data_IF_019458551731
#
_entry.id   IF_019458551731
#
_cell.length_a   1.000
_cell.length_b   1.000
_cell.length_c   1.000
_cell.angle_alpha   90.00
_cell.angle_beta   90.00
_cell.angle_gamma   90.00
#
_symmetry.space_group_name_H-M   'P 1'
#
loop_
_entity.id
_entity.type
_entity.pdbx_description
1 polymer ?
#
# COMPACT_ATOMS: atom_id res chain seq x y z
N UNK A 1 32.53 51.47 62.43
CA UNK A 1 32.24 50.38 61.82
C UNK A 1 31.17 49.84 61.89
N UNK A 2 30.45 49.76 60.71
CA UNK A 2 29.43 49.09 60.18
C UNK A 2 29.46 48.46 58.45
N UNK A 3 29.78 47.22 58.51
CA UNK A 3 29.60 46.33 57.57
C UNK A 3 28.61 46.36 56.75
N UNK A 4 28.19 46.52 55.77
CA UNK A 4 26.91 46.76 54.57
C UNK A 4 26.80 45.07 54.27
N UNK A 5 26.08 44.47 54.17
CA UNK A 5 25.52 43.37 53.68
C UNK A 5 24.89 43.11 52.37
N UNK A 6 25.30 43.00 51.24
CA UNK A 6 24.87 43.14 50.00
C UNK A 6 24.52 41.42 49.87
N UNK A 7 22.66 41.96 49.84
CA UNK A 7 22.21 40.33 49.25
C UNK A 7 21.82 40.38 47.75
N UNK A 8 22.73 39.61 47.16
CA UNK A 8 22.35 38.78 45.62
C UNK A 8 21.37 37.80 45.49
N UNK A 9 20.95 39.10 44.88
CA UNK A 9 19.00 38.63 44.33
C UNK A 9 19.45 37.17 42.73
N UNK A 10 19.66 36.29 43.21
CA UNK A 10 19.89 35.54 41.37
C UNK A 10 18.43 35.53 40.98
N UNK A 11 18.70 35.86 40.20
CA UNK A 11 16.88 35.53 39.02
C UNK A 11 17.33 34.57 38.25
N UNK A 12 16.51 33.25 38.76
CA UNK A 12 16.52 32.40 38.13
C UNK A 12 15.50 32.80 36.73
N UNK A 13 16.21 32.46 35.09
CA UNK A 13 15.40 32.51 33.73
C UNK A 13 14.97 31.62 33.78
N UNK A 14 13.57 31.56 33.65
CA UNK A 14 12.74 30.46 33.49
C UNK A 14 12.76 30.72 31.96
N UNK A 15 13.22 29.38 31.43
CA UNK A 15 13.00 29.00 30.48
C UNK A 15 11.89 28.70 29.57
N UNK A 16 11.11 29.23 28.84
CA UNK A 16 10.69 28.79 28.45
C UNK A 16 10.85 28.14 27.23
N UNK A 17 10.41 26.71 27.43
CA UNK A 17 10.67 25.75 26.26
C UNK A 17 9.61 25.89 25.36
N UNK A 18 9.91 26.38 24.18
CA UNK A 18 9.37 26.29 22.94
C UNK A 18 8.22 25.06 22.95
N UNK A 19 6.99 24.84 22.97
CA UNK A 19 6.70 23.96 22.66
C UNK A 19 7.07 23.82 21.43
N UNK A 20 7.33 21.94 21.05
CA UNK A 20 8.08 21.29 20.43
C UNK A 20 6.82 20.84 19.58
N UNK A 21 6.72 21.20 18.06
CA UNK A 21 5.85 21.51 16.88
C UNK A 21 5.94 19.69 16.72
N UNK A 22 5.10 18.82 17.63
CA UNK A 22 4.65 17.63 17.53
C UNK A 22 4.21 17.38 15.83
N UNK A 23 5.46 16.99 14.89
CA UNK A 23 5.08 16.59 13.62
C UNK A 23 4.08 15.22 13.46
N UNK A 24 3.44 15.00 12.13
CA UNK A 24 2.27 14.18 11.78
C UNK A 24 3.08 12.59 12.47
N UNK A 25 4.55 12.42 11.95
CA UNK A 25 4.78 10.88 12.07
C UNK A 25 5.00 10.70 13.70
N UNK A 26 5.70 11.91 14.49
CA UNK A 26 5.26 11.57 16.06
C UNK A 26 3.46 11.53 16.57
N UNK A 27 2.78 12.03 15.99
CA UNK A 27 1.87 12.12 16.08
C UNK A 27 0.85 10.57 16.05
N UNK A 28 1.33 10.05 14.23
CA UNK A 28 1.19 8.99 14.52
C UNK A 28 1.73 7.47 15.29
N UNK A 29 2.30 7.82 15.81
CA UNK A 29 3.44 6.87 16.53
C UNK A 29 2.58 6.62 18.37
N UNK A 30 2.31 8.01 18.65
CA UNK A 30 1.68 8.07 19.57
C UNK A 30 -0.02 7.42 19.82
N UNK A 31 -0.43 6.89 18.69
CA UNK A 31 -1.83 6.47 18.43
C UNK A 31 -1.90 4.90 18.95
N UNK A 32 -2.73 4.19 20.12
CA UNK A 32 -1.98 2.62 20.62
C UNK A 32 -3.00 2.28 19.56
N UNK A 33 -2.60 1.40 19.40
CA UNK A 33 -3.50 0.12 18.13
C UNK A 33 -3.28 0.61 17.36
N UNK A 34 -3.09 1.80 16.39
CA UNK A 34 -2.95 2.31 14.96
C UNK A 34 -2.03 1.33 14.12
N UNK A 35 -2.83 0.94 13.20
CA UNK A 35 -3.01 0.02 11.75
C UNK A 35 -2.57 0.14 10.68
N UNK A 36 -3.38 1.53 10.17
CA UNK A 36 -3.02 2.04 9.20
C UNK A 36 -3.53 3.28 9.11
N UNK A 37 -3.02 4.05 8.09
CA UNK A 37 -3.10 5.66 8.16
C UNK A 37 -2.72 5.75 6.10
N UNK A 38 -3.79 7.08 6.10
CA UNK A 38 -3.92 7.36 4.72
C UNK A 38 -3.89 8.81 4.25
N UNK A 39 -2.99 9.45 3.86
CA UNK A 39 -3.26 10.76 3.64
C UNK A 39 -4.39 11.01 3.02
N UNK A 40 -5.42 12.03 3.17
CA UNK A 40 -6.31 12.76 2.92
C UNK A 40 -6.09 14.13 1.60
N UNK A 41 -5.93 13.60 0.60
CA UNK A 41 -6.54 14.50 -0.66
C UNK A 41 -7.62 15.34 -0.99
N UNK A 42 -7.55 16.29 0.01
CA UNK A 42 -8.63 17.27 -0.14
C UNK A 42 -8.40 18.74 -0.23
N UNK A 43 -8.70 19.47 -1.32
CA UNK A 43 -9.15 20.55 -2.03
C UNK A 43 -8.31 21.67 -1.27
N UNK A 44 -8.34 21.73 -0.22
CA UNK A 44 -8.22 22.82 1.33
C UNK A 44 -7.15 22.89 1.70
N UNK A 45 -5.80 22.05 1.30
CA UNK A 45 -4.65 22.52 1.97
C UNK A 45 -4.62 21.82 3.11
N UNK A 46 -5.57 20.82 3.76
CA UNK A 46 -5.62 20.23 4.82
C UNK A 46 -4.61 19.19 5.01
N UNK A 47 -4.29 19.07 6.08
CA UNK A 47 -3.27 18.37 6.75
C UNK A 47 -3.62 17.41 7.05
N UNK A 48 -4.82 16.65 7.23
CA UNK A 48 -5.28 15.26 7.81
C UNK A 48 -5.15 13.93 7.71
N UNK A 49 -5.08 13.18 8.45
CA UNK A 49 -4.63 11.81 7.55
C UNK A 49 -5.59 10.86 8.21
N UNK A 50 -6.21 9.89 7.30
CA UNK A 50 -7.42 8.96 7.76
C UNK A 50 -6.87 8.08 8.53
N UNK A 51 -7.07 7.62 9.56
CA UNK A 51 -6.28 6.56 10.42
C UNK A 51 -7.46 5.61 10.74
N UNK A 52 -6.84 4.18 10.82
CA UNK A 52 -7.41 2.87 11.35
C UNK A 52 -6.96 2.27 12.11
N UNK A 53 -7.38 1.82 13.52
CA UNK A 53 -6.85 1.64 14.86
C UNK A 53 -7.89 0.74 15.38
N UNK A 54 -7.10 -0.53 16.54
CA UNK A 54 -7.74 -1.45 17.34
C UNK A 54 -7.88 -0.50 18.97
N UNK A 55 -9.13 -0.61 19.50
CA UNK A 55 -9.17 0.18 20.30
C UNK A 55 -8.86 -1.08 21.76
N UNK A 56 -9.40 -0.54 23.17
CA UNK A 56 -9.12 -1.63 24.28
C UNK A 56 -9.87 -2.49 24.33
N UNK A 57 -10.93 -2.42 23.24
CA UNK A 57 -11.92 -2.98 23.31
C UNK A 57 -11.89 -4.37 22.24
N UNK A 58 -10.55 -4.28 21.58
CA UNK A 58 -10.10 -5.05 20.36
C UNK A 58 -10.91 -4.98 18.89
N UNK A 59 -11.69 -3.90 18.74
CA UNK A 59 -12.63 -3.46 17.59
C UNK A 59 -12.19 -2.62 16.90
N UNK A 60 -12.21 -2.77 15.89
CA UNK A 60 -11.65 -1.80 14.22
C UNK A 60 -12.55 -0.72 14.24
N UNK A 61 -11.73 0.37 14.54
CA UNK A 61 -11.88 2.17 14.53
C UNK A 61 -11.37 2.96 13.88
N UNK A 62 -12.23 4.40 13.03
CA UNK A 62 -12.00 4.93 11.90
C UNK A 62 -11.90 5.91 12.21
N UNK A 63 -11.31 6.80 11.64
CA UNK A 63 -10.81 8.71 12.13
C UNK A 63 -10.34 9.18 11.26
N UNK A 64 -9.88 10.27 11.46
CA UNK A 64 -9.47 11.49 11.18
C UNK A 64 -8.04 12.26 12.08
N UNK A 65 -6.96 12.52 12.29
CA UNK A 65 -5.79 13.03 13.09
C UNK A 65 -5.05 14.23 12.37
N UNK A 66 -5.05 15.73 12.67
CA UNK A 66 -3.70 16.10 12.35
C UNK A 66 -2.49 16.14 13.25
N UNK A 67 -1.73 16.31 12.46
CA UNK A 67 -0.47 16.79 13.43
C UNK A 67 -0.78 17.33 14.81
N UNK A 68 -0.19 16.79 15.70
CA UNK A 68 -0.33 17.47 17.35
C UNK A 68 -1.60 17.23 17.77
N UNK A 69 -2.49 17.03 16.99
CA UNK A 69 -3.66 16.65 17.32
C UNK A 69 -4.27 15.02 17.99
N UNK A 70 -5.21 15.43 19.21
CA UNK A 70 -5.66 13.83 18.82
C UNK A 70 -6.58 13.07 18.48
N UNK A 71 -6.47 11.92 17.88
CA UNK A 71 -7.72 11.51 16.91
C UNK A 71 -8.85 12.03 17.01
N UNK A 72 -9.95 12.28 15.93
CA UNK A 72 -11.31 12.28 16.27
C UNK A 72 -11.45 10.47 15.55
N UNK A 73 -12.19 9.58 16.77
CA UNK A 73 -13.00 8.62 16.05
C UNK A 73 -13.77 8.23 15.87
N UNK A 74 -14.65 8.05 14.91
CA UNK A 74 -16.15 7.54 14.48
C UNK A 74 -16.23 6.48 15.58
N UNK A 75 -17.61 6.81 15.69
CA UNK A 75 -17.84 5.57 17.09
C UNK A 75 -17.82 4.11 16.07
N UNK A 76 -18.33 2.83 17.16
CA UNK A 76 -17.51 1.89 16.63
C UNK A 76 -18.48 1.69 15.38
N UNK A 77 -18.39 1.42 14.20
CA UNK A 77 -19.49 0.28 13.24
C UNK A 77 -20.13 1.84 12.43
N UNK A 78 -19.47 3.23 12.68
CA UNK A 78 -20.54 3.99 11.92
C UNK A 78 -19.65 4.81 11.22
N UNK A 79 -20.11 5.56 10.20
CA UNK A 79 -19.27 6.73 9.42
C UNK A 79 -20.54 7.36 8.54
N UNK A 80 -21.02 8.59 8.82
CA UNK A 80 -21.81 9.57 7.82
C UNK A 80 -21.65 9.24 6.42
N UNK A 81 -20.19 8.97 5.38
CA UNK A 81 -19.87 8.63 4.60
C UNK A 81 -20.81 7.64 3.89
N UNK A 82 -20.45 6.28 4.84
CA UNK A 82 -20.67 5.26 4.70
C UNK A 82 -21.72 4.33 5.47
N UNK A 83 -23.06 5.21 5.37
CA UNK A 83 -23.98 4.86 6.08
C UNK A 83 -24.56 3.44 6.44
N UNK A 84 -24.62 2.35 5.42
CA UNK A 84 -24.73 1.32 5.42
C UNK A 84 -24.00 0.47 6.31
N UNK A 85 -22.89 0.88 6.66
CA UNK A 85 -21.79 0.10 7.50
C UNK A 85 -22.74 -0.19 8.83
N UNK A 86 -23.45 1.13 9.11
CA UNK A 86 -24.43 1.13 10.99
C UNK A 86 -25.46 -0.56 10.87
N UNK A 87 -26.19 -0.82 9.45
CA UNK A 87 -26.96 -1.71 9.46
C UNK A 87 -26.32 -2.74 8.62
N UNK A 88 -25.24 -2.93 8.47
CA UNK A 88 -24.86 -4.45 7.17
C UNK A 88 -23.89 -4.90 8.16
N UNK A 89 -23.36 -4.55 9.36
CA UNK A 89 -22.33 -5.06 10.12
C UNK A 89 -22.86 -6.54 10.56
N UNK A 90 -22.60 -7.59 10.16
CA UNK A 90 -23.25 -9.04 10.51
C UNK A 90 -21.75 -10.17 10.36
N UNK A 91 -20.46 -9.31 10.60
CA UNK A 91 -19.66 -10.07 11.24
C UNK A 91 -18.26 -9.53 11.34
N UNK A 92 -17.27 -9.72 11.30
CA UNK A 92 -16.02 -8.99 11.49
C UNK A 92 -16.06 -7.73 10.75
N UNK A 93 -15.46 -6.37 11.11
CA UNK A 93 -15.31 -5.43 10.59
C UNK A 93 -13.43 -5.57 10.20
N UNK A 94 -13.04 -5.75 9.70
CA UNK A 94 -11.69 -5.91 8.88
C UNK A 94 -10.88 -4.73 8.44
N UNK A 95 -11.71 -4.23 7.37
CA UNK A 95 -11.00 -2.47 7.05
C UNK A 95 -11.93 -1.66 7.15
N UNK A 96 -11.65 -0.22 7.77
CA UNK A 96 -12.27 0.71 7.55
C UNK A 96 -11.52 2.04 7.54
N UNK A 97 -11.82 2.72 6.04
CA UNK A 97 -11.24 3.50 6.26
C UNK A 97 -12.51 4.89 5.86
N UNK A 98 -12.57 5.52 7.18
CA UNK A 98 -12.83 7.21 7.59
C UNK A 98 -13.70 7.72 5.65
N UNK A 99 -14.92 8.16 5.85
CA UNK A 99 -15.39 8.64 4.90
C UNK A 99 -14.80 8.09 3.37
N UNK A 100 -14.69 6.69 3.33
CA UNK A 100 -14.31 5.95 1.85
C UNK A 100 -15.01 4.73 1.75
N UNK A 101 -14.71 3.52 2.39
CA UNK A 101 -15.31 2.30 2.56
C UNK A 101 -15.24 1.66 3.80
N UNK A 102 -15.61 0.50 4.44
CA UNK A 102 -15.32 -0.84 5.07
C UNK A 102 -15.60 -2.09 4.31
N UNK A 103 -15.02 -2.93 5.09
CA UNK A 103 -15.30 -4.45 4.86
C UNK A 103 -15.48 -4.93 5.88
N UNK A 104 -16.44 -5.72 5.86
CA UNK A 104 -16.73 -7.01 6.78
C UNK A 104 -16.65 -8.39 6.13
N UNK A 105 -16.02 -9.06 7.07
CA UNK A 105 -15.86 -10.62 6.94
C UNK A 105 -16.93 -11.36 7.75
N UNK A 106 -17.35 -12.53 7.03
CA UNK A 106 -18.77 -13.27 7.49
C UNK A 106 -17.69 -14.46 6.82
N UNK A 107 -18.45 -15.74 7.18
CA UNK A 107 -18.26 -17.11 7.46
C UNK A 107 -18.37 -17.39 5.90
N UNK A 108 -19.05 -16.91 4.89
CA UNK A 108 -19.21 -17.31 3.95
C UNK A 108 -19.02 -16.12 2.50
N UNK A 109 -19.00 -14.87 2.66
CA UNK A 109 -18.23 -14.16 2.06
C UNK A 109 -17.63 -12.46 2.84
N UNK A 110 -17.62 -12.22 1.99
CA UNK A 110 -16.72 -10.69 2.31
C UNK A 110 -17.49 -9.74 1.56
N UNK A 111 -17.82 -8.49 2.61
CA UNK A 111 -18.94 -7.63 2.05
C UNK A 111 -18.13 -6.51 1.86
N UNK A 112 -17.97 -5.77 1.06
CA UNK A 112 -17.39 -4.33 0.65
C UNK A 112 -18.83 -3.50 0.74
N UNK A 113 -18.70 -2.02 2.07
CA UNK A 113 -19.36 -1.70 2.26
C UNK A 113 -18.90 -0.11 1.50
N UNK A 114 -19.92 0.78 0.57
CA UNK A 114 -18.76 2.10 0.12
C UNK A 114 -19.51 3.08 0.10
N UNK A 115 -19.27 4.34 -0.28
CA UNK A 115 -20.58 5.35 -0.34
C UNK A 115 -21.39 5.21 -0.96
N UNK A 116 -22.58 5.93 -0.77
CA UNK A 116 -23.62 5.45 -1.69
C UNK A 116 -23.14 6.00 -3.33
N UNK A 117 -24.40 4.97 -3.66
CA UNK A 117 -23.92 5.07 -5.81
C UNK A 117 -22.71 4.37 -6.22
N UNK A 118 -21.66 4.39 -5.23
CA UNK A 118 -20.23 3.34 -6.11
C UNK A 118 -20.69 2.02 -6.19
N UNK A 119 -21.74 0.86 -5.22
CA UNK A 119 -21.25 0.03 -5.50
C UNK A 119 -21.52 -0.46 -6.96
N UNK A 120 -22.25 -0.08 -8.13
CA UNK A 120 -22.69 -0.22 -9.51
C UNK A 120 -21.50 -0.08 -10.12
N UNK A 121 -20.56 0.93 -9.95
CA UNK A 121 -19.44 0.95 -10.10
C UNK A 121 -18.38 -0.01 -9.97
N UNK A 122 -18.11 -0.59 -8.92
CA UNK A 122 -17.33 -1.36 -8.30
C UNK A 122 -17.74 -2.58 -9.18
N UNK A 123 -19.21 -3.48 -9.01
CA UNK A 123 -19.26 -4.65 -9.62
C UNK A 123 -19.08 -4.40 -11.42
N UNK A 124 -19.58 -3.28 -11.84
CA UNK A 124 -18.99 -3.29 -13.53
C UNK A 124 -17.43 -3.64 -13.48
N UNK A 125 -16.75 -2.98 -12.45
CA UNK A 125 -15.36 -2.89 -12.70
C UNK A 125 -14.86 -4.22 -12.08
N UNK A 126 -15.30 -5.12 -11.52
CA UNK A 126 -15.17 -6.62 -10.80
C UNK A 126 -15.53 -7.09 -12.35
N UNK A 127 -16.66 -7.37 -12.19
CA UNK A 127 -17.00 -7.71 -13.25
C UNK A 127 -16.06 -8.04 -14.61
N UNK A 128 -15.60 -7.23 -15.29
CA UNK A 128 -14.87 -6.69 -16.52
C UNK A 128 -13.46 -7.17 -16.22
N UNK A 129 -13.24 -7.22 -15.03
CA UNK A 129 -11.69 -7.41 -14.30
C UNK A 129 -11.77 -9.12 -14.47
N UNK A 130 -12.68 -9.64 -13.52
CA UNK A 130 -12.86 -11.00 -13.70
C UNK A 130 -13.25 -11.58 -14.90
N UNK A 131 -14.08 -10.98 -16.03
CA UNK A 131 -13.72 -11.48 -17.32
C UNK A 131 -12.54 -11.46 -17.32
N UNK A 132 -11.87 -10.85 -18.03
CA UNK A 132 -10.58 -10.39 -18.39
C UNK A 132 -9.18 -11.09 -17.92
N UNK A 133 -9.75 -11.77 -16.88
CA UNK A 133 -8.26 -12.58 -16.18
C UNK A 133 -8.98 -14.34 -16.21
N UNK A 134 -9.70 -14.33 -16.67
CA UNK A 134 -10.08 -16.01 -16.67
C UNK A 134 -8.86 -16.86 -17.85
N UNK A 135 -8.45 -16.18 -18.58
CA UNK A 135 -7.26 -16.85 -19.31
C UNK A 135 -6.00 -17.04 -18.36
N UNK A 136 -5.86 -16.65 -17.24
CA UNK A 136 -4.64 -16.43 -16.33
C UNK A 136 -4.83 -18.21 -15.71
N UNK A 137 -6.30 -18.75 -15.41
CA UNK A 137 -7.25 -19.90 -14.96
C UNK A 137 -6.83 -19.52 -13.02
N UNK A 138 -6.45 -18.23 -12.59
CA UNK A 138 -6.53 -17.94 -11.67
C UNK A 138 -8.20 -17.87 -10.79
N UNK A 139 -8.54 -18.06 -9.42
CA UNK A 139 -9.85 -18.17 -8.94
C UNK A 139 -9.85 -16.48 -8.42
N UNK A 140 -11.34 -16.07 -9.10
CA UNK A 140 -11.36 -14.37 -8.59
C UNK A 140 -12.80 -14.32 -7.91
N UNK A 141 -13.26 -13.62 -6.79
CA UNK A 141 -14.26 -13.79 -5.99
C UNK A 141 -15.36 -13.16 -7.12
N UNK A 142 -16.71 -14.51 -6.73
CA UNK A 142 -17.62 -14.19 -6.88
C UNK A 142 -18.63 -13.27 -6.74
N UNK A 143 -19.19 -12.19 -7.31
CA UNK A 143 -20.38 -11.32 -6.75
C UNK A 143 -21.16 -12.45 -6.39
N UNK A 144 -22.04 -12.41 -4.92
CA UNK A 144 -22.86 -13.08 -4.90
C UNK A 144 -24.23 -12.48 -4.62
N UNK A 145 -24.08 -10.94 -4.38
CA UNK A 145 -25.21 -9.87 -5.11
C UNK A 145 -24.54 -8.38 -4.48
N UNK A 146 -25.30 -7.33 -4.73
CA UNK A 146 -25.41 -5.93 -4.35
C UNK A 146 -26.32 -5.25 -4.18
N UNK A 147 -26.06 -4.16 -3.25
CA UNK A 147 -27.46 -2.80 -3.62
C UNK A 147 -26.73 -1.53 -3.26
N UNK A 148 -26.98 -0.35 -3.75
CA UNK A 148 -26.65 0.82 -4.18
C UNK A 148 -24.83 1.49 -3.56
N UNK A 149 -25.04 0.81 -1.97
CA UNK A 149 -23.60 0.90 -1.72
C UNK A 149 -23.19 -0.27 -0.84
N UNK A 150 -23.33 -1.31 -1.05
CA UNK A 150 -22.82 -2.64 -0.87
C UNK A 150 -22.73 -3.92 -1.70
N UNK A 151 -21.94 -4.87 -1.61
CA UNK A 151 -21.29 -5.41 -2.53
C UNK A 151 -21.27 -6.67 -1.93
N UNK A 152 -21.45 -7.76 -1.98
CA UNK A 152 -21.79 -8.72 -1.83
C UNK A 152 -20.33 -10.02 -2.35
N UNK A 153 -19.07 -10.24 -1.98
CA UNK A 153 -18.27 -11.48 -2.67
C UNK A 153 -17.68 -12.32 -1.97
N UNK A 154 -17.69 -14.01 -2.97
CA UNK A 154 -16.89 -14.93 -2.29
C UNK A 154 -15.78 -14.52 -1.46
N UNK A 155 -16.10 -15.14 -0.33
CA UNK A 155 -15.27 -15.20 0.59
C UNK A 155 -14.21 -16.58 -0.20
N UNK A 156 -13.07 -16.47 -0.14
CA UNK A 156 -11.75 -17.64 -0.96
C UNK A 156 -11.11 -18.37 0.07
N UNK A 157 -10.90 -19.09 0.34
CA UNK A 157 -10.35 -20.06 1.22
C UNK A 157 -8.86 -19.41 0.67
N UNK A 158 -7.81 -19.84 1.37
CA UNK A 158 -6.23 -19.33 1.59
C UNK A 158 -5.65 -18.38 2.83
N UNK A 159 -4.22 -18.47 2.27
CA UNK A 159 -4.14 -17.50 3.21
C UNK A 159 -2.59 -16.34 2.00
N UNK A 160 -2.83 -14.98 2.41
CA UNK A 160 -2.11 -14.28 1.59
C UNK A 160 -0.30 -14.86 1.69
N UNK A 161 0.42 -14.57 0.32
CA UNK A 161 1.60 -14.86 0.25
C UNK A 161 2.28 -14.29 0.95
N UNK A 162 2.02 -12.86 1.49
CA UNK A 162 2.42 -11.99 2.63
C UNK A 162 2.50 -12.86 3.57
N UNK A 163 1.27 -13.53 3.96
CA UNK A 163 1.52 -14.22 5.64
C UNK A 163 1.79 -15.52 5.45
N UNK A 164 2.19 -16.20 4.38
CA UNK A 164 2.75 -17.47 4.20
C UNK A 164 4.18 -17.14 4.20
N UNK A 165 5.08 -16.42 3.61
CA UNK A 165 6.34 -15.92 3.61
C UNK A 165 6.82 -17.28 2.49
N UNK A 166 7.75 -18.08 3.24
CA UNK A 166 9.04 -18.88 2.56
C UNK A 166 7.67 -20.17 1.88
N UNK A 167 6.83 -20.26 2.94
CA UNK A 167 5.88 -21.69 2.30
C UNK A 167 4.76 -20.62 1.79
N UNK A 168 4.75 -19.90 0.75
CA UNK A 168 4.07 -19.12 -0.24
C UNK A 168 4.56 -19.34 -1.86
N UNK A 169 6.03 -20.04 -1.90
CA UNK A 169 6.84 -20.49 -3.12
C UNK A 169 5.75 -21.24 -4.04
N UNK A 170 5.30 -22.39 -3.80
CA UNK A 170 4.52 -22.65 -4.67
C UNK A 170 3.27 -21.54 -4.85
N UNK A 171 2.55 -20.90 -4.40
CA UNK A 171 1.97 -20.08 -4.66
C UNK A 171 2.30 -18.78 -5.55
N UNK A 172 3.81 -18.42 -5.32
CA UNK A 172 4.43 -17.88 -6.33
C UNK A 172 4.72 -18.28 -7.89
N UNK A 173 5.23 -19.44 -7.86
CA UNK A 173 5.51 -20.25 -9.06
C UNK A 173 4.00 -20.77 -9.99
N UNK A 174 2.86 -20.69 -9.32
CA UNK A 174 1.84 -20.79 -9.71
C UNK A 174 1.29 -19.24 -10.40
N UNK A 175 1.37 -18.05 -9.87
CA UNK A 175 1.43 -16.66 -10.10
C UNK A 175 1.96 -16.52 -11.70
N UNK A 176 3.35 -17.02 -11.83
CA UNK A 176 4.02 -16.87 -12.44
C UNK A 176 3.68 -17.40 -13.93
N UNK A 177 3.57 -18.78 -13.33
CA UNK A 177 2.94 -19.72 -14.67
C UNK A 177 1.49 -19.27 -15.50
N UNK A 178 0.92 -18.60 -14.15
CA UNK A 178 -0.99 -18.47 -15.34
C UNK A 178 -0.64 -16.55 -15.37
N UNK A 179 0.04 -15.89 -15.07
CA UNK A 179 0.42 -14.58 -15.26
C UNK A 179 1.01 -14.12 -16.90
N UNK A 180 1.73 -15.36 -17.24
CA UNK A 180 2.37 -15.34 -18.75
C UNK A 180 1.04 -15.52 -19.84
N UNK A 181 0.11 -16.27 -19.29
CA UNK A 181 -0.83 -16.23 -20.50
C UNK A 181 -1.82 -14.87 -20.56
N UNK A 182 -1.18 -13.59 -20.27
CA UNK A 182 -1.30 -12.20 -20.49
C UNK A 182 -0.98 -11.80 -21.35
N UNK A 183 0.32 -12.35 -22.01
CA UNK A 183 0.87 -11.53 -22.29
C UNK A 183 0.63 -10.86 -23.86
N UNK A 184 -0.63 -11.45 -24.41
CA UNK A 184 -1.08 -10.32 -25.39
C UNK A 184 -2.70 -10.49 -25.39
N UNK A 185 -3.16 -10.39 -24.30
CA UNK A 185 -4.45 -10.52 -24.18
C UNK A 185 -5.14 -9.19 -24.44
N UNK A 186 -6.11 -8.55 -24.76
CA UNK A 186 -6.87 -7.40 -24.88
C UNK A 186 -8.20 -7.68 -24.11
N UNK A 187 -8.30 -6.62 -23.77
CA UNK A 187 -9.77 -6.57 -22.58
C UNK A 187 -10.51 -5.34 -23.00
N UNK A 188 -11.93 -5.19 -22.52
CA UNK A 188 -12.54 -4.15 -22.79
C UNK A 188 -12.33 -3.29 -21.52
N UNK A 189 -11.24 -2.90 -20.54
CA UNK A 189 -10.71 -2.27 -19.42
C UNK A 189 -10.60 -0.65 -20.01
N UNK A 190 -10.67 0.30 -19.03
CA UNK A 190 -9.95 1.48 -18.80
C UNK A 190 -8.77 1.55 -18.93
N UNK A 191 -7.82 2.22 -19.81
CA UNK A 191 -6.20 2.43 -19.90
C UNK A 191 -5.54 3.13 -18.77
N UNK A 192 -4.80 2.41 -18.43
CA UNK A 192 -3.79 3.43 -17.25
C UNK A 192 -2.23 3.42 -18.11
N UNK A 193 -1.73 4.69 -18.85
CA UNK A 193 -0.85 4.53 -18.75
C UNK A 193 0.64 5.29 -18.29
N UNK A 194 1.04 5.48 -18.62
CA UNK A 194 2.90 6.21 -17.71
C UNK A 194 2.63 7.55 -17.41
N UNK A 195 1.07 8.31 -17.94
CA UNK A 195 0.90 9.48 -17.73
C UNK A 195 0.22 9.23 -16.15
N UNK A 196 -0.75 8.53 -16.07
CA UNK A 196 -1.65 8.17 -14.62
C UNK A 196 -0.47 7.55 -13.48
N UNK A 197 0.72 6.78 -14.05
CA UNK A 197 1.50 6.54 -13.11
C UNK A 197 2.50 7.26 -12.57
N UNK A 198 2.61 8.21 -13.48
CA UNK A 198 3.54 9.05 -13.20
C UNK A 198 2.82 10.35 -12.16
N UNK A 199 1.87 10.43 -12.20
CA UNK A 199 0.48 10.95 -11.28
C UNK A 199 0.35 10.63 -10.17
N UNK A 200 -0.07 9.16 -10.41
CA UNK A 200 0.28 8.52 -8.45
C UNK A 200 1.60 8.66 -7.99
N UNK A 201 2.61 8.15 -8.35
CA UNK A 201 3.74 8.63 -7.97
C UNK A 201 4.06 9.89 -7.46
N UNK A 202 3.87 11.19 -8.17
CA UNK A 202 3.36 12.48 -7.52
C UNK A 202 3.11 12.56 -6.17
N UNK A 203 1.84 12.31 -6.63
CA UNK A 203 0.67 12.32 -5.11
C UNK A 203 1.33 12.12 -4.27
N UNK A 204 2.08 10.48 -3.96
CA UNK A 204 2.02 10.07 -3.29
C UNK A 204 3.49 10.72 -2.48
N UNK A 205 4.46 11.33 -3.25
CA UNK A 205 5.65 12.09 -2.79
C UNK A 205 5.12 13.51 -2.43
N UNK A 206 4.42 13.90 -3.11
CA UNK A 206 3.75 14.99 -2.51
C UNK A 206 2.81 14.84 -1.16
N UNK A 207 2.31 14.27 -1.22
CA UNK A 207 1.56 13.81 0.23
C UNK A 207 2.64 13.59 1.52
N UNK A 208 3.39 12.39 1.22
CA UNK A 208 4.44 12.20 2.44
C UNK A 208 5.48 13.42 2.13
N UNK A 209 5.48 14.46 1.68
CA UNK A 209 6.60 15.95 1.84
C UNK A 209 5.68 16.86 2.52
N UNK A 210 4.15 16.89 2.54
CA UNK A 210 3.41 17.67 3.15
C UNK A 210 3.56 17.55 4.46
N UNK A 211 3.55 16.42 4.86
CA UNK A 211 3.01 15.40 6.22
C UNK A 211 4.06 15.30 6.72
N UNK A 212 5.20 15.88 6.34
CA UNK A 212 6.65 15.64 6.76
C UNK A 212 6.96 14.25 7.56
N UNK A 213 6.51 12.97 6.68
CA UNK A 213 6.53 11.44 7.77
C UNK A 213 8.17 11.14 6.78
N UNK A 214 9.03 11.80 5.91
CA UNK A 214 10.07 11.32 5.22
C UNK A 214 11.09 12.58 5.58
N UNK A 215 12.23 11.78 6.08
CA UNK A 215 13.03 12.33 6.39
C UNK A 215 14.18 13.02 5.52
N UNK A 216 14.86 12.73 4.75
CA UNK A 216 15.20 12.86 3.69
C UNK A 216 14.10 12.87 2.04
N UNK A 217 13.59 14.40 2.30
CA UNK A 217 12.62 14.81 0.66
C UNK A 217 13.77 15.04 -0.34
N UNK A 218 14.80 15.65 -0.19
CA UNK A 218 15.42 16.49 -1.07
C UNK A 218 15.83 14.74 -2.35
N UNK A 219 16.56 14.25 -1.32
CA UNK A 219 17.47 12.66 -2.34
C UNK A 219 15.77 12.16 -3.15
N UNK A 220 14.62 11.92 -2.38
CA UNK A 220 13.77 11.02 -2.80
C UNK A 220 13.03 12.22 -3.74
N UNK A 221 12.89 13.55 -3.74
CA UNK A 221 12.72 14.50 -4.97
C UNK A 221 13.36 13.87 -6.24
N UNK A 222 14.56 13.81 -6.07
CA UNK A 222 15.52 13.64 -7.25
C UNK A 222 15.27 12.29 -8.09
N UNK A 223 15.03 11.10 -7.13
CA UNK A 223 14.71 9.86 -7.48
C UNK A 223 13.17 9.81 -7.99
N UNK A 224 12.44 10.56 -7.72
CA UNK A 224 10.87 10.84 -8.21
C UNK A 224 11.08 11.30 -9.51
N UNK A 225 11.72 12.03 -9.79
CA UNK A 225 11.57 13.62 -11.11
C UNK A 225 12.51 12.37 -12.21
N UNK A 226 13.05 11.79 -11.74
CA UNK A 226 14.11 10.75 -12.94
C UNK A 226 12.88 9.90 -13.09
N UNK A 227 12.37 8.94 -12.23
CA UNK A 227 11.63 7.71 -12.42
C UNK A 227 10.15 8.84 -13.25
N UNK A 228 10.16 9.89 -13.01
CA UNK A 228 8.77 10.60 -13.84
C UNK A 228 9.28 10.63 -15.35
N UNK A 229 10.44 11.15 -15.23
CA UNK A 229 10.75 11.20 -16.82
C UNK A 229 11.20 10.23 -17.37
N UNK A 230 11.81 9.10 -16.84
CA UNK A 230 11.90 7.88 -17.93
C UNK A 230 10.17 6.95 -17.99
N UNK A 231 9.23 7.21 -16.93
CA UNK A 231 7.77 6.87 -17.38
C UNK A 231 7.33 7.31 -18.51
N UNK A 232 7.92 8.49 -18.80
CA UNK A 232 6.89 9.59 -20.20
C UNK A 232 7.43 8.99 -21.58
N UNK A 233 8.81 8.38 -21.82
CA UNK A 233 9.87 8.30 -22.77
C UNK A 233 9.22 6.97 -23.44
N UNK A 234 8.14 6.34 -23.14
CA UNK A 234 7.89 5.27 -23.96
C UNK A 234 6.48 4.92 -23.04
N UNK A 235 5.39 4.41 -24.28
CA UNK A 235 4.05 3.89 -24.02
C UNK A 235 4.11 2.67 -24.81
N UNK A 236 4.47 1.79 -24.08
CA UNK A 236 5.19 0.35 -24.63
C UNK A 236 3.54 -0.37 -24.86
N UNK A 237 3.51 -2.06 -25.16
CA UNK A 237 2.29 -2.87 -25.74
C UNK A 237 1.70 -2.97 -24.22
N UNK A 238 0.34 -2.60 -24.18
CA UNK A 238 -0.45 -2.51 -23.05
C UNK A 238 -1.08 -4.14 -23.41
N UNK A 239 -1.44 -4.83 -22.62
CA UNK A 239 -2.02 -6.16 -21.86
C UNK A 239 -2.73 -5.86 -20.65
N UNK A 240 -3.73 -6.64 -20.42
CA UNK A 240 -4.75 -6.58 -19.05
C UNK A 240 -3.18 -7.01 -18.05
N UNK A 241 -4.16 -5.61 -17.19
CA UNK A 241 -2.56 -5.65 -15.51
C UNK A 241 -4.17 -5.49 -14.74
N UNK A 242 -3.75 -5.52 -13.58
CA UNK A 242 -4.23 -5.65 -11.98
C UNK A 242 -4.06 -4.40 -11.34
N UNK A 243 -2.89 -3.98 -11.74
CA UNK A 243 -2.34 -2.55 -11.19
C UNK A 243 -2.01 -2.43 -9.89
N UNK A 244 -2.54 -3.27 -8.87
CA UNK A 244 -2.25 -3.80 -7.75
C UNK A 244 -1.89 -4.54 -7.21
N UNK A 245 -1.09 -5.92 -8.38
CA UNK A 245 -0.71 -6.83 -7.50
C UNK A 245 0.38 -7.04 -7.10
N UNK A 246 0.11 -7.75 -6.18
CA UNK A 246 1.53 -7.79 -4.97
C UNK A 246 0.78 -9.29 -3.71
N UNK A 247 1.78 -9.76 -3.31
CA UNK A 247 1.91 -10.59 -2.33
C UNK A 247 0.41 -10.71 -1.65
N UNK A 248 -0.02 -9.81 -0.71
CA UNK A 248 -0.92 -9.77 0.08
C UNK A 248 -2.79 -9.85 -1.09
N UNK A 249 -2.46 -9.48 -1.92
CA UNK A 249 -3.76 -9.63 -2.84
C UNK A 249 -4.05 -10.90 -3.75
N UNK A 250 -2.95 -12.18 -3.19
CA UNK A 250 -2.36 -13.36 -4.07
C UNK A 250 -2.65 -14.41 -2.66
N UNK A 251 -4.17 -15.17 -2.51
CA UNK A 251 -4.15 -16.21 -1.80
C UNK A 251 -3.89 -17.25 -2.32
N UNK A 252 -3.07 -18.36 -1.57
CA UNK A 252 -2.66 -19.76 -1.76
C UNK A 252 -3.48 -20.98 -0.77
N UNK A 253 -4.38 -21.92 -1.15
CA UNK A 253 -5.05 -22.59 -0.47
C UNK A 253 -4.24 -23.96 -0.43
N UNK A 254 -3.21 -24.32 -0.76
CA UNK A 254 -2.51 -25.39 -1.15
C UNK A 254 -2.47 -26.24 -2.41
N UNK A 255 -3.00 -25.88 -3.29
CA UNK A 255 -3.93 -26.43 -4.96
C UNK A 255 -3.90 -25.19 -5.75
N UNK A 256 -5.36 -24.12 -5.16
CA UNK A 256 -5.14 -22.47 -5.86
C UNK A 256 -4.63 -21.67 -5.44
N UNK A 257 -4.36 -20.88 -6.54
CA UNK A 257 -3.97 -19.58 -6.46
C UNK A 257 -5.16 -18.82 -6.76
N UNK A 258 -5.85 -17.60 -5.86
CA UNK A 258 -6.71 -16.60 -5.68
C UNK A 258 -6.69 -15.33 -5.97
N UNK A 259 -7.12 -14.14 -6.48
CA UNK A 259 -6.74 -13.00 -6.83
C UNK A 259 -7.65 -12.20 -6.49
N UNK A 260 -7.41 -11.02 -5.27
CA UNK A 260 -8.11 -10.49 -4.96
C UNK A 260 -8.41 -9.04 -5.68
N UNK A 261 -8.73 -8.08 -4.71
CA UNK A 261 -9.07 -6.66 -5.42
C UNK A 261 -9.19 -6.28 -6.63
N UNK A 262 -10.17 -6.92 -7.80
CA UNK A 262 -10.03 -6.47 -9.10
C UNK A 262 -10.29 -5.15 -9.96
N UNK A 263 -10.64 -3.88 -8.59
CA UNK A 263 -11.57 -2.69 -8.71
C UNK A 263 -10.41 -2.10 -9.52
N UNK A 264 -9.30 -1.82 -9.79
CA UNK A 264 -8.36 -1.26 -10.23
C UNK A 264 -8.04 -1.55 -11.90
N UNK A 265 -7.97 -2.99 -11.85
CA UNK A 265 -7.79 -3.64 -13.33
C UNK A 265 -7.78 -2.72 -14.42
N UNK A 266 -7.08 -2.70 -15.52
CA UNK A 266 -6.65 -2.16 -16.65
C UNK A 266 -5.87 -2.30 -18.05
N UNK A 267 -5.93 -1.99 -19.28
CA UNK A 267 -5.14 -2.04 -20.15
C UNK A 267 -3.91 -1.28 -19.86
N UNK A 268 -2.67 -1.61 -19.26
CA UNK A 268 -1.58 -0.83 -19.20
C UNK A 268 -0.18 -1.91 -19.49
N UNK A 269 1.22 -0.98 -19.49
CA UNK A 269 2.12 -1.76 -19.63
C UNK A 269 2.27 -2.91 -19.17
N UNK A 270 2.76 -4.24 -19.50
CA UNK A 270 3.52 -5.32 -18.62
C UNK A 270 4.11 -5.19 -17.33
N UNK A 271 5.09 -4.14 -17.55
CA UNK A 271 5.81 -3.79 -16.67
C UNK A 271 5.39 -3.20 -15.29
N UNK A 272 4.11 -2.99 -15.71
CA UNK A 272 3.65 -1.91 -14.25
C UNK A 272 3.31 -3.15 -13.18
N UNK A 273 2.86 -4.50 -13.68
CA UNK A 273 2.38 -5.06 -12.81
C UNK A 273 3.59 -6.46 -12.16
N UNK A 274 3.86 -6.76 -13.22
CA UNK A 274 5.49 -7.10 -12.50
C UNK A 274 6.41 -6.08 -12.21
N UNK A 275 6.97 -4.74 -12.29
CA UNK A 275 7.29 -4.15 -11.35
C UNK A 275 7.11 -3.84 -10.11
N UNK A 276 5.89 -3.85 -9.92
CA UNK A 276 5.12 -4.02 -8.52
C UNK A 276 5.23 -5.15 -7.75
N UNK A 277 4.90 -6.22 -8.30
CA UNK A 277 5.35 -7.92 -7.72
C UNK A 277 6.57 -8.03 -7.37
N UNK A 278 7.97 -7.02 -8.02
CA UNK A 278 9.41 -7.41 -7.62
C UNK A 278 9.74 -6.18 -6.74
N UNK A 279 8.95 -5.04 -6.32
CA UNK A 279 9.23 -4.34 -5.40
C UNK A 279 8.76 -5.13 -4.06
N UNK A 280 7.52 -5.53 -4.17
CA UNK A 280 7.09 -6.38 -2.98
C UNK A 280 7.79 -7.21 -2.58
N UNK A 281 8.35 -8.02 -3.63
CA UNK A 281 9.16 -9.43 -3.40
C UNK A 281 10.10 -9.14 -2.74
N UNK A 282 11.03 -7.91 -3.25
CA UNK A 282 12.03 -7.17 -2.47
C UNK A 282 12.00 -7.06 -1.20
N UNK A 283 10.69 -6.01 -0.90
CA UNK A 283 10.04 -5.54 0.07
C UNK A 283 10.03 -6.58 1.54
N UNK A 284 8.81 -7.32 1.10
CA UNK A 284 9.27 -8.61 1.87
C UNK A 284 10.25 -9.62 2.66
N UNK A 285 11.31 -9.68 1.44
CA UNK A 285 12.77 -9.69 1.97
C UNK A 285 13.48 -8.96 2.99
N UNK A 286 13.24 -6.96 3.10
CA UNK A 286 13.87 -6.49 3.75
C UNK A 286 12.97 -6.25 4.97
N UNK A 287 11.68 -6.63 5.26
CA UNK A 287 10.74 -7.41 6.07
C UNK A 287 10.87 -8.65 6.95
N UNK A 288 11.92 -9.01 6.15
CA UNK A 288 12.09 -10.56 7.11
C UNK A 288 11.14 -12.03 6.74
N UNK A 289 10.06 -11.52 5.77
CA UNK A 289 9.10 -12.36 5.38
C UNK A 289 9.29 -13.48 4.34
N UNK A 290 10.72 -12.92 3.61
CA UNK A 290 11.05 -13.73 2.92
C UNK A 290 12.61 -13.88 3.42
N UNK A 291 12.98 -15.31 3.29
CA UNK A 291 13.86 -15.33 3.68
C UNK A 291 15.11 -15.45 2.58
N UNK A 292 16.16 -15.81 2.78
CA UNK A 292 17.23 -15.42 1.59
C UNK A 292 16.71 -16.53 0.06
N UNK A 293 17.25 -17.80 0.61
CA UNK A 293 16.68 -18.90 -0.70
C UNK A 293 15.10 -18.68 -1.22
N UNK A 294 14.76 -18.10 -0.43
CA UNK A 294 12.68 -18.03 -1.18
C UNK A 294 13.02 -17.13 -1.91
N UNK A 295 13.71 -15.84 -1.41
CA UNK A 295 13.54 -14.75 -2.40
C UNK A 295 14.77 -14.31 -3.67
N UNK A 296 15.29 -15.47 -3.25
CA UNK A 296 16.04 -15.63 -4.56
C UNK A 296 15.51 -16.25 -5.78
N UNK A 297 14.58 -17.74 -5.08
CA UNK A 297 13.46 -18.17 -6.37
C UNK A 297 12.62 -17.64 -6.76
N UNK A 298 11.82 -16.69 -6.02
CA UNK A 298 10.75 -15.74 -6.29
C UNK A 298 11.17 -14.88 -7.35
N UNK A 299 13.05 -13.94 -7.54
CA UNK A 299 12.89 -13.13 -8.25
C UNK A 299 13.38 -14.22 -9.77
N UNK A 300 14.13 -15.01 -9.22
CA UNK A 300 14.38 -15.93 -10.83
C UNK A 300 12.84 -16.37 -11.27
N UNK A 301 11.52 -16.60 -10.93
CA UNK A 301 10.36 -16.69 -11.08
C UNK A 301 10.14 -15.75 -11.59
N UNK A 302 10.53 -14.38 -11.24
CA UNK A 302 9.87 -12.81 -11.98
C UNK A 302 10.36 -12.95 -13.13
N UNK A 303 12.06 -13.15 -13.32
CA UNK A 303 13.11 -12.89 -14.18
C UNK A 303 12.41 -13.78 -15.43
N UNK A 304 11.94 -15.28 -15.22
CA UNK A 304 11.44 -15.63 -16.14
C UNK A 304 10.55 -15.08 -16.86
N UNK A 305 9.22 -14.64 -16.29
CA UNK A 305 8.08 -14.35 -16.54
C UNK A 305 8.14 -12.92 -16.91
N UNK A 306 9.22 -12.17 -16.90
CA UNK A 306 9.65 -10.75 -17.78
C UNK A 306 10.35 -11.24 -19.21
N UNK A 307 10.55 -12.60 -19.10
CA UNK A 307 11.31 -12.82 -20.33
C UNK A 307 10.00 -13.24 -21.65
N UNK A 308 8.74 -13.58 -21.10
CA UNK A 308 6.99 -13.98 -21.32
C UNK A 308 6.40 -12.49 -21.91
N UNK A 309 6.58 -11.62 -21.60
CA UNK A 309 6.21 -10.57 -21.07
C UNK A 309 6.09 -9.56 -22.57
N UNK A 310 5.47 -8.97 -23.09
CA UNK A 310 6.03 -7.55 -24.03
C UNK A 310 6.29 -6.76 -23.00
N UNK A 311 7.52 -6.58 -22.75
CA UNK A 311 8.44 -5.43 -22.24
C UNK A 311 9.87 -5.30 -22.26
N UNK A 312 10.40 -4.77 -21.62
CA UNK A 312 12.03 -4.48 -21.79
C UNK A 312 12.45 -4.43 -20.72
N UNK A 313 13.98 -4.38 -20.62
CA UNK A 313 14.52 -4.40 -19.21
C UNK A 313 14.44 -2.74 -18.42
N UNK A 314 14.48 -2.03 -19.44
CA UNK A 314 14.39 -0.53 -19.25
C UNK A 314 12.93 -0.04 -18.46
N UNK A 315 11.90 -0.75 -19.39
CA UNK A 315 10.62 -0.63 -19.09
C UNK A 315 10.61 -1.02 -17.55
N UNK A 316 10.86 -2.49 -17.57
CA UNK A 316 10.96 -3.03 -15.84
C UNK A 316 11.85 -2.19 -14.95
N UNK A 317 12.56 -1.78 -15.13
CA UNK A 317 13.56 -1.10 -13.94
C UNK A 317 12.64 0.10 -13.92
N UNK A 318 12.05 0.64 -14.72
CA UNK A 318 11.07 2.09 -14.83
C UNK A 318 10.09 1.89 -13.39
N UNK A 319 9.40 1.09 -14.00
CA UNK A 319 7.83 0.41 -13.40
C UNK A 319 8.42 0.01 -12.00
N UNK A 320 9.46 -0.92 -12.23
CA UNK A 320 9.93 -1.12 -10.29
C UNK A 320 10.34 0.17 -9.36
N UNK A 321 11.07 1.13 -9.98
CA UNK A 321 10.91 1.95 -9.14
C UNK A 321 10.50 2.77 -9.27
N UNK A 322 9.37 2.82 -9.82
CA UNK A 322 8.42 3.33 -9.53
C UNK A 322 7.26 3.31 -8.06
N UNK A 323 7.58 1.68 -8.38
CA UNK A 323 6.76 1.17 -7.19
C UNK A 323 7.20 0.89 -6.23
N UNK A 324 8.90 0.78 -6.02
CA UNK A 324 9.97 0.61 -4.86
C UNK A 324 10.09 2.15 -4.29
N UNK A 325 9.46 3.50 -4.87
CA UNK A 325 9.58 4.81 -4.36
C UNK A 325 7.98 4.93 -3.62
N UNK A 326 7.10 4.36 -4.55
CA UNK A 326 5.13 4.44 -3.72
C UNK A 326 5.66 3.76 -2.54
N UNK A 327 6.29 2.76 -2.22
CA UNK A 327 6.12 1.99 -1.57
C UNK A 327 6.79 2.90 0.17
N UNK A 328 7.78 3.20 -0.31
CA UNK A 328 8.39 4.34 0.70
C UNK A 328 7.22 5.22 1.26
N UNK A 329 6.22 6.16 0.34
CA UNK A 329 5.43 7.02 0.72
C UNK A 329 4.38 6.40 1.44
N UNK A 330 3.57 5.00 1.39
CA UNK A 330 2.31 4.60 1.52
C UNK A 330 3.02 3.75 2.80
N UNK A 331 3.93 3.46 3.15
CA UNK A 331 4.70 3.00 4.41
C UNK A 331 5.23 3.99 5.47
N UNK A 332 5.52 5.31 5.11
CA UNK A 332 6.04 6.54 5.86
C UNK A 332 4.98 6.89 6.89
N UNK A 333 3.57 6.45 6.37
CA UNK A 333 2.25 6.57 7.16
C UNK A 333 1.75 5.86 8.51
N UNK A 334 3.24 4.54 8.42
CA UNK A 334 2.67 3.30 9.38
C UNK A 334 3.97 3.13 10.26
N UNK A 335 3.07 3.46 11.33
CA UNK A 335 4.46 3.48 12.83
C UNK A 335 5.36 2.36 12.75
N UNK A 336 4.62 0.95 12.39
CA UNK A 336 5.40 -0.18 12.91
C UNK A 336 6.71 -0.47 12.12
N UNK A 337 6.40 0.70 10.78
CA UNK A 337 7.73 0.54 9.60
C UNK A 337 9.04 0.90 10.10
N UNK A 338 8.99 1.04 10.93
CA UNK A 338 10.40 2.31 11.69
C UNK A 338 11.56 1.70 11.63
N UNK A 339 11.25 -0.06 11.88
CA UNK A 339 12.65 -0.69 11.73
C UNK A 339 13.07 -1.18 9.93
N UNK A 340 12.96 -1.25 9.06
CA UNK A 340 12.95 -1.78 7.53
C UNK A 340 12.89 -0.35 6.88
N UNK A 341 12.22 0.28 7.52
CA UNK A 341 12.21 1.47 6.16
C UNK A 341 13.16 2.52 5.74
N UNK A 342 13.89 2.60 6.70
CA UNK A 342 15.16 3.22 6.48
C UNK A 342 16.62 2.78 5.42
N UNK A 343 16.24 0.80 5.90
CA UNK A 343 16.84 0.31 5.05
C UNK A 343 15.91 0.53 3.55
N UNK A 344 14.70 0.50 2.61
CA UNK A 344 13.84 0.55 2.16
C UNK A 344 14.47 1.70 1.54
N UNK A 345 14.15 2.96 2.08
CA UNK A 345 14.70 3.90 1.39
C UNK A 345 16.08 4.20 0.70
N UNK A 346 17.32 3.45 1.62
CA UNK A 346 18.48 3.25 1.00
C UNK A 346 18.74 2.63 -0.32
N UNK A 347 17.69 1.56 -0.32
CA UNK A 347 18.13 0.82 -1.22
C UNK A 347 17.57 1.49 -2.52
N UNK A 348 15.83 2.36 -2.10
CA UNK A 348 15.45 3.38 -3.25
C UNK A 348 16.73 4.39 -3.89
N UNK A 349 17.58 5.05 -2.46
CA UNK A 349 18.36 5.69 -3.40
C UNK A 349 19.47 5.62 -3.87
N UNK A 350 19.95 3.92 -3.66
CA UNK A 350 21.26 3.69 -4.10
C UNK A 350 20.73 2.74 -5.35
N UNK A 351 19.41 3.75 -6.41
CA UNK A 351 19.50 3.07 -7.36
C UNK A 351 18.59 1.87 -7.97
N UNK A 352 17.77 1.77 -7.01
CA UNK A 352 17.06 0.22 -7.30
C UNK A 352 16.69 -0.06 -8.28
N UNK A 353 17.09 -1.37 -9.22
CA UNK A 353 16.80 -2.61 -9.57
C UNK A 353 16.48 -3.85 -9.66
N UNK A 354 15.31 -4.73 -10.35
CA UNK A 354 15.28 -5.77 -9.99
C UNK A 354 16.18 -6.24 -9.96
N UNK A 355 17.21 -6.07 -11.20
CA UNK A 355 18.44 -6.85 -11.63
C UNK A 355 20.13 -6.76 -10.47
N UNK A 356 19.52 -5.75 -9.93
CA UNK A 356 20.58 -5.84 -8.89
C UNK A 356 20.34 -6.65 -7.50
N UNK A 357 21.71 -6.94 -6.98
CA UNK A 357 21.47 -7.58 -5.36
C UNK A 357 20.75 -6.66 -4.85
N UNK A 358 19.59 -6.96 -3.46
CA UNK A 358 19.29 -6.70 -2.63
C UNK A 358 20.22 -6.11 -1.52
N UNK A 359 20.50 -4.31 -1.24
CA UNK A 359 21.47 -4.82 -0.12
C UNK A 359 20.61 -4.19 1.18
N UNK A 360 20.75 -5.34 1.79
CA UNK A 360 20.15 -5.23 3.53
C UNK A 360 21.40 -4.80 4.22
N UNK A 361 22.31 -4.40 3.71
CA UNK A 361 23.21 -3.76 5.30
C UNK A 361 23.64 -5.18 5.77
N UNK A 362 24.85 -4.72 6.42
CA UNK A 362 25.09 -5.71 7.61
C UNK A 362 24.60 -5.73 8.97
N UNK A 363 24.11 -5.19 8.92
CA UNK A 363 23.34 -5.68 10.58
C UNK A 363 22.29 -6.21 10.52
N UNK A 364 21.80 -7.45 9.53
CA UNK A 364 20.72 -8.55 9.73
C UNK A 364 21.68 -9.52 10.20
N UNK A 365 22.48 -9.33 10.10
CA UNK A 365 23.17 -11.19 10.79
C UNK A 365 23.35 -10.87 12.15
N UNK A 366 23.22 -10.15 12.98
CA UNK A 366 23.05 -10.46 14.49
C UNK A 366 21.69 -10.36 15.26
N UNK A 367 20.56 -9.87 14.48
CA UNK A 367 19.16 -10.45 15.56
C UNK A 367 18.87 -11.73 15.37
#
# INVERSE_FOLDING_TARGET
MGMSEATTTTRMTEMTQKPEVTGMLSTLRAIPGLRRAWPEHRSSGSTSVSIECVDGEGRLRAGHVTAGATPDLLPYATDPAVPALSTHLTGALVVHRAGRRAVVMEDSRVRKIVRPHRAVSLVRAHTSAASALRVTGLRTPRILGNEDDVVDLELLPGRSLDELGDAGLPGWQRLTDSWAHLAHDKADLPVHGPRQETEVLRRWFASAQRHGVIDQPAPLHEQVVDTCLSLREDDGERVIAHRDLHDGQLLWDGIDLSLLDLDTAAMAEAALDLGNLWAHADLMAVQGRLGPGAHAQVRGLLDNLARTLPTTTERLETYYRSSALRLVFVHAFRPTTHQWLPIWVRHCLGHASPFAPLDLGNDWNNS
#
